data_IF_030114881607
#
_entry.id   IF_030114881607
#
_cell.length_a   1.000
_cell.length_b   1.000
_cell.length_c   1.000
_cell.angle_alpha   90.00
_cell.angle_beta   90.00
_cell.angle_gamma   90.00
#
_symmetry.space_group_name_H-M   'P 1'
#
loop_
_entity.id
_entity.type
_entity.pdbx_description
1 polymer ?
#
# COMPACT_ATOMS: atom_id res chain seq x y z
N UNK A 1 29.56 -3.76 -10.34
CA UNK A 1 28.86 -3.11 -11.37
C UNK A 1 27.18 -2.75 -11.21
N UNK A 2 27.50 -1.41 -10.46
CA UNK A 2 26.02 -1.33 -9.70
C UNK A 2 24.76 -1.09 -10.99
N UNK A 3 23.41 -1.31 -10.53
CA UNK A 3 22.46 -1.84 -11.24
C UNK A 3 21.43 -0.86 -10.96
N UNK A 4 20.99 -0.64 -12.36
CA UNK A 4 19.27 0.24 -11.90
C UNK A 4 18.60 -1.29 -11.68
N UNK A 5 17.56 -0.25 -10.47
CA UNK A 5 16.75 -1.83 -10.24
C UNK A 5 15.18 -0.95 -10.23
N UNK A 6 14.07 -1.44 -10.36
CA UNK A 6 12.77 -1.59 -10.27
C UNK A 6 12.36 -3.10 -9.05
N UNK A 7 11.23 -2.22 -8.12
CA UNK A 7 10.92 -3.23 -7.64
C UNK A 7 9.54 -3.25 -7.59
N UNK A 8 8.66 -4.43 -8.12
CA UNK A 8 7.48 -4.58 -8.04
C UNK A 8 6.86 -4.98 -7.04
N UNK A 9 6.09 -4.79 -6.11
CA UNK A 9 5.04 -5.31 -5.41
C UNK A 9 3.43 -5.76 -6.21
N UNK A 10 3.59 -7.10 -6.13
CA UNK A 10 2.26 -7.92 -6.66
C UNK A 10 1.28 -7.51 -5.04
N UNK A 11 0.67 -6.91 -5.12
CA UNK A 11 -0.21 -7.06 -4.52
C UNK A 11 -1.90 -6.48 -4.56
N UNK A 12 -3.15 -7.42 -4.53
CA UNK A 12 -4.35 -6.88 -4.14
C UNK A 12 -4.62 -6.77 -2.44
N UNK A 13 -5.67 -6.18 -2.15
CA UNK A 13 -6.24 -5.24 -0.95
C UNK A 13 -7.89 -6.35 -0.38
N UNK A 14 -8.15 -6.10 0.18
CA UNK A 14 -9.02 -6.82 0.69
C UNK A 14 -9.89 -7.53 -0.26
N UNK A 15 -10.80 -8.79 0.50
CA UNK A 15 -10.78 -9.49 -0.47
C UNK A 15 -12.67 -9.91 0.28
N UNK A 16 -12.82 -8.98 0.57
CA UNK A 16 -14.55 -8.72 1.23
C UNK A 16 -15.63 -7.69 0.69
N UNK A 17 -15.68 -7.41 -0.84
CA UNK A 17 -15.97 -6.39 -1.05
C UNK A 17 -17.79 -7.07 -1.55
N UNK A 18 -17.46 -8.45 -1.90
CA UNK A 18 -18.86 -8.92 -2.10
C UNK A 18 -19.89 -10.21 -1.44
N UNK A 19 -21.25 -10.27 -0.53
CA UNK A 19 -21.51 -11.01 0.24
C UNK A 19 -21.56 -12.68 -0.04
N UNK A 20 -21.60 -12.69 -1.87
CA UNK A 20 -21.75 -13.66 -2.51
C UNK A 20 -19.91 -14.53 -3.32
N UNK A 21 -19.07 -13.61 -2.63
CA UNK A 21 -17.82 -13.89 -2.64
C UNK A 21 -17.47 -15.08 -1.78
N UNK A 22 -16.05 -15.55 -2.10
CA UNK A 22 -15.16 -16.57 -1.57
C UNK A 22 -15.25 -16.14 -0.10
N UNK A 23 -15.45 -15.20 0.61
CA UNK A 23 -14.86 -14.62 2.18
C UNK A 23 -16.16 -13.97 2.45
N UNK A 24 -17.16 -13.77 2.10
CA UNK A 24 -18.74 -12.86 1.89
C UNK A 24 -17.76 -11.45 1.89
N UNK A 25 -19.11 -10.76 2.43
CA UNK A 25 -18.87 -9.34 3.05
C UNK A 25 -18.46 -8.92 4.06
N UNK A 26 -17.60 -7.92 4.35
CA UNK A 26 -16.92 -7.62 5.84
C UNK A 26 -16.99 -5.63 5.80
N UNK A 27 -17.86 -5.25 6.68
CA UNK A 27 -18.10 -3.52 6.70
C UNK A 27 -16.29 -3.11 6.63
N UNK A 28 -15.02 -3.89 7.16
CA UNK A 28 -14.03 -3.78 6.97
C UNK A 28 -13.63 -2.86 5.43
N UNK A 29 -13.75 -3.75 4.67
CA UNK A 29 -13.69 -3.68 3.41
C UNK A 29 -13.06 -2.52 2.76
N UNK A 30 -14.19 -1.62 2.74
CA UNK A 30 -13.83 -0.32 2.02
C UNK A 30 -13.19 0.83 3.17
N UNK A 31 -12.88 0.71 4.77
CA UNK A 31 -11.72 1.25 5.44
C UNK A 31 -10.81 0.93 5.05
N UNK A 32 -10.16 -0.21 4.91
CA UNK A 32 -9.01 -1.04 4.57
C UNK A 32 -8.49 -0.34 3.16
N UNK A 33 -9.27 -0.59 1.82
CA UNK A 33 -8.75 -0.45 1.16
C UNK A 33 -8.60 1.31 0.65
N UNK A 34 -9.55 2.28 1.51
CA UNK A 34 -9.06 3.57 1.72
C UNK A 34 -7.80 3.49 2.41
N UNK A 35 -7.15 2.70 3.50
CA UNK A 35 -6.65 3.50 4.09
C UNK A 35 -5.14 3.21 3.51
N UNK A 36 -4.55 1.80 2.39
CA UNK A 36 -3.84 1.31 1.86
C UNK A 36 -4.07 2.12 0.52
N UNK A 37 -4.94 2.97 0.07
CA UNK A 37 -4.72 4.01 -0.77
C UNK A 37 -4.12 5.57 -0.53
N UNK A 38 -4.85 5.51 0.65
CA UNK A 38 -3.95 6.81 1.39
C UNK A 38 -2.78 6.81 1.49
N UNK A 39 -2.20 6.24 2.21
CA UNK A 39 -0.50 5.60 2.22
C UNK A 39 -0.20 5.52 0.72
N UNK A 40 -1.06 4.88 -0.39
CA UNK A 40 -0.32 4.84 -1.52
C UNK A 40 -0.18 6.39 -2.55
N UNK A 41 -0.43 7.31 -2.30
CA UNK A 41 -0.89 8.79 -2.11
C UNK A 41 -0.15 9.72 -1.73
N UNK A 42 0.40 9.49 -1.00
CA UNK A 42 0.86 10.08 0.38
C UNK A 42 2.40 9.82 1.32
N UNK A 43 2.57 8.51 1.07
CA UNK A 43 3.15 7.80 1.89
C UNK A 43 3.53 7.93 3.12
N UNK A 44 2.34 8.06 3.42
CA UNK A 44 2.07 8.70 5.18
C UNK A 44 1.99 7.45 5.61
N UNK A 45 3.06 6.62 6.52
CA UNK A 45 2.68 5.52 7.85
C UNK A 45 1.75 4.87 8.38
N UNK A 46 0.93 6.33 8.61
CA UNK A 46 -0.20 6.03 9.80
C UNK A 46 -1.30 5.21 8.67
N UNK A 47 -1.93 5.45 7.79
CA UNK A 47 -3.03 4.60 7.16
C UNK A 47 -2.50 3.19 6.89
N UNK A 48 -1.62 3.11 6.65
CA UNK A 48 -0.48 1.43 6.08
C UNK A 48 -0.01 1.00 7.85
N UNK A 49 -0.06 1.09 8.51
CA UNK A 49 0.85 0.58 9.05
C UNK A 49 0.03 0.66 10.88
N UNK A 50 -1.08 1.38 10.83
CA UNK A 50 -1.61 1.72 12.21
C UNK A 50 -3.15 1.16 11.44
N UNK A 51 -4.15 2.33 10.95
CA UNK A 51 -4.94 1.97 10.28
C UNK A 51 -5.76 0.50 9.51
N UNK A 52 -5.07 0.36 8.21
CA UNK A 52 -5.21 -0.78 7.82
C UNK A 52 -4.72 -2.51 8.24
N UNK A 53 -3.81 -1.79 9.34
CA UNK A 53 -3.23 -3.08 9.90
C UNK A 53 -4.58 -3.61 10.67
N UNK A 54 -5.18 -2.79 11.52
CA UNK A 54 -6.28 -3.22 12.39
C UNK A 54 -7.70 -3.66 11.98
N UNK A 55 -7.29 -3.35 10.84
CA UNK A 55 -8.68 -3.97 9.68
C UNK A 55 -8.16 -5.35 9.25
N UNK A 56 -6.89 -5.94 8.99
CA UNK A 56 -6.33 -6.90 8.06
C UNK A 56 -7.29 -8.14 8.16
N UNK A 57 -7.02 -8.38 9.53
CA UNK A 57 -7.79 -9.97 9.65
C UNK A 57 -9.72 -10.08 9.14
N UNK A 58 -10.15 -8.64 9.10
CA UNK A 58 -11.35 -9.04 8.59
C UNK A 58 -11.64 -8.92 6.88
N UNK A 59 -10.73 -7.61 6.67
CA UNK A 59 -10.72 -7.43 5.47
C UNK A 59 -9.96 -8.75 4.39
N UNK A 60 -9.28 -9.17 5.01
CA UNK A 60 -8.87 -11.06 4.72
C UNK A 60 -8.15 -10.86 3.24
N UNK A 61 -6.82 -9.23 3.37
CA UNK A 61 -6.27 -9.16 2.25
C UNK A 61 -4.83 -9.81 2.48
N UNK A 62 -4.20 -10.77 1.27
CA UNK A 62 -3.14 -11.16 1.26
C UNK A 62 -1.61 -10.63 0.56
N UNK A 63 -2.56 -9.23 -0.13
CA UNK A 63 -1.17 -8.51 -0.43
C UNK A 63 -0.21 -7.34 0.60
N UNK A 64 -1.26 -7.34 1.92
CA UNK A 64 -0.44 -5.90 2.93
C UNK A 64 1.12 -6.26 3.41
N UNK A 65 1.58 -7.13 3.82
CA UNK A 65 2.74 -7.28 3.97
C UNK A 65 3.80 -6.71 3.02
N UNK A 66 3.09 -7.33 1.54
CA UNK A 66 4.43 -6.58 0.72
C UNK A 66 4.12 -4.87 0.92
N UNK A 67 3.01 -4.51 0.80
CA UNK A 67 2.81 -3.26 1.26
C UNK A 67 3.70 -2.59 2.33
N UNK A 68 3.77 -2.97 3.47
CA UNK A 68 4.27 -2.57 4.77
C UNK A 68 6.32 -2.66 4.19
N UNK A 69 6.08 -3.80 3.50
CA UNK A 69 7.93 -4.06 3.33
C UNK A 69 8.17 -2.89 1.96
N UNK A 70 7.27 -2.46 1.45
CA UNK A 70 7.87 -1.54 0.34
C UNK A 70 7.82 -0.51 0.94
N UNK A 71 7.13 0.23 2.24
CA UNK A 71 6.65 1.25 3.17
C UNK A 71 8.47 1.52 3.50
N UNK A 72 9.04 0.41 4.12
CA UNK A 72 10.10 0.20 4.94
C UNK A 72 11.21 0.29 3.84
N UNK A 73 11.10 -0.44 2.77
CA UNK A 73 12.24 -0.21 1.90
C UNK A 73 12.39 1.29 1.13
N UNK A 74 11.01 2.30 1.21
CA UNK A 74 11.06 3.11 0.31
C UNK A 74 11.77 4.66 1.77
N UNK A 75 12.00 3.90 2.72
CA UNK A 75 12.14 4.79 4.00
C UNK A 75 14.04 4.55 3.87
N UNK A 76 14.01 3.02 3.79
CA UNK A 76 15.78 2.96 3.97
C UNK A 76 16.42 3.16 2.51
N UNK A 77 16.05 3.40 1.06
CA UNK A 77 16.67 3.74 -0.12
C UNK A 77 17.01 4.80 -0.11
N UNK A 78 16.70 5.86 0.90
CA UNK A 78 17.11 6.85 0.34
C UNK A 78 18.27 7.72 0.55
N UNK A 79 19.17 7.55 -0.54
CA UNK A 79 20.66 8.41 -0.49
C UNK A 79 20.53 9.75 0.51
N UNK A 80 22.33 9.94 0.75
CA UNK A 80 22.42 11.50 1.31
C UNK A 80 21.29 12.59 0.34
N UNK A 81 20.74 13.26 1.53
CA UNK A 81 19.82 14.53 0.95
C UNK A 81 18.28 14.13 1.91
N UNK A 82 18.39 13.35 2.32
CA UNK A 82 16.47 13.05 2.97
C UNK A 82 17.12 13.55 4.79
N UNK A 83 16.19 14.69 4.83
CA UNK A 83 16.32 14.89 6.35
C UNK A 83 15.23 14.71 6.86
N UNK A 84 14.35 14.23 6.38
CA UNK A 84 12.90 14.12 7.35
C UNK A 84 13.22 13.12 8.45
N UNK A 85 11.83 13.34 9.26
CA UNK A 85 11.64 12.40 10.64
C UNK A 85 11.04 10.85 9.76
N UNK A 86 10.58 11.07 9.03
CA UNK A 86 10.21 9.78 8.10
C UNK A 86 11.49 9.59 7.27
N UNK A 87 12.95 9.39 7.69
CA UNK A 87 14.14 9.66 6.66
C UNK A 87 13.89 8.55 5.40
N UNK A 88 13.64 9.33 4.28
CA UNK A 88 13.89 8.97 3.00
C UNK A 88 12.57 9.11 2.20
N UNK A 89 11.37 8.93 2.57
CA UNK A 89 10.05 8.91 1.91
C UNK A 89 9.75 10.17 0.99
N UNK A 90 10.52 11.35 1.45
CA UNK A 90 10.53 12.70 1.06
C UNK A 90 11.41 12.89 -0.52
N UNK A 91 11.87 11.64 -0.64
CA UNK A 91 12.98 11.78 -1.44
C UNK A 91 11.95 10.79 -2.82
N UNK A 92 11.22 10.17 -2.60
CA UNK A 92 10.36 10.00 -3.50
C UNK A 92 9.03 10.84 -3.94
N UNK A 93 8.74 10.58 -5.01
CA UNK A 93 7.50 10.47 -5.66
C UNK A 93 6.13 10.12 -5.93
N UNK A 94 5.49 10.32 -4.66
CA UNK A 94 3.97 8.95 -4.88
C UNK A 94 3.09 9.25 -6.04
N UNK A 95 2.81 8.41 -6.58
CA UNK A 95 1.50 8.40 -7.54
C UNK A 95 0.64 7.49 -7.53
N UNK A 96 -0.65 7.41 -6.91
CA UNK A 96 -2.05 6.59 -7.01
C UNK A 96 -2.40 6.78 -8.42
N UNK A 97 -2.60 5.50 -9.01
CA UNK A 97 -2.90 6.18 -10.40
C UNK A 97 -4.40 5.53 -10.27
N UNK A 98 -4.86 4.45 -10.09
CA UNK A 98 -6.09 3.80 -9.95
C UNK A 98 -6.40 3.27 -8.89
N UNK A 99 -7.75 3.22 -8.03
CA UNK A 99 -8.11 1.96 -6.68
C UNK A 99 -9.89 1.57 -7.74
N UNK A 100 -9.64 0.28 -7.52
CA UNK A 100 -10.94 -0.62 -8.44
C UNK A 100 -11.23 -2.07 -7.78
N UNK A 101 -12.45 -2.12 -7.81
CA UNK A 101 -12.76 -3.47 -7.15
C UNK A 101 -13.72 -4.12 -7.97
N UNK A 102 -12.99 -4.53 -9.35
CA UNK A 102 -14.40 -5.07 -10.39
C UNK A 102 -15.10 -6.22 -9.89
N UNK A 103 -14.54 -7.07 -8.74
CA UNK A 103 -15.03 -8.42 -7.90
C UNK A 103 -15.36 -8.33 -6.55
N UNK A 104 -14.83 -9.39 -5.98
CA UNK A 104 -14.67 -9.56 -4.22
C UNK A 104 -13.60 -8.69 -4.20
N UNK A 105 -12.79 -8.49 -4.68
CA UNK A 105 -11.60 -7.76 -4.04
C UNK A 105 -11.09 -6.40 -4.62
N UNK A 106 -10.51 -5.82 -3.94
CA UNK A 106 -9.54 -4.26 -4.38
C UNK A 106 -8.55 -4.41 -4.41
N UNK A 107 -8.48 -4.15 -5.57
CA UNK A 107 -6.88 -3.61 -6.64
C UNK A 107 -6.62 -1.79 -6.62
N UNK A 108 -5.40 -1.49 -6.74
CA UNK A 108 -4.77 -0.03 -6.57
C UNK A 108 -3.67 -0.28 -7.71
N UNK A 109 -3.09 0.61 -8.20
CA UNK A 109 -1.95 0.81 -9.10
C UNK A 109 -1.03 2.04 -8.43
N UNK A 110 -0.31 1.94 -8.33
CA UNK A 110 0.79 3.23 -7.86
C UNK A 110 2.39 3.14 -8.11
N UNK A 111 2.93 4.00 -7.67
CA UNK A 111 4.35 4.14 -8.75
C UNK A 111 4.96 5.32 -7.70
N UNK A 112 5.73 4.66 -7.29
CA UNK A 112 7.00 5.65 -6.43
C UNK A 112 8.47 6.03 -7.45
N UNK A 113 8.48 7.20 -7.53
CA UNK A 113 9.99 7.22 -8.00
C UNK A 113 10.55 8.26 -7.13
N UNK A 114 12.26 8.15 -7.48
CA UNK A 114 12.97 9.02 -7.26
C UNK A 114 12.83 10.52 -7.72
N UNK A 115 12.94 11.01 -6.96
CA UNK A 115 12.64 13.00 -7.03
C UNK A 115 14.17 13.18 -7.30
#
# INVERSE_FOLDING_TARGET
IPQRVAVVVSADLAHTHESTGPYGYSPAVRPFDEACARWARTLDGRPLLEEARTLLDDAKCCGYLGLAILHGALTRVAGAGCTGTEAGLDCWKARLWAVSHPTYYGMMVASYVRR
#
